data_IF_380026223385
#
_entry.id   IF_380026223385
#
_cell.length_a   1.000
_cell.length_b   1.000
_cell.length_c   1.000
_cell.angle_alpha   90.00
_cell.angle_beta   90.00
_cell.angle_gamma   90.00
#
_symmetry.space_group_name_H-M   'P 1'
#
loop_
_entity.id
_entity.type
_entity.pdbx_description
1 polymer ?
#
# COMPACT_ATOMS: atom_id res chain seq x y z
N UNK A 1 -49.29 -38.87 -31.34
CA UNK A 1 -49.66 -39.35 -30.49
C UNK A 1 -48.55 -38.86 -29.25
N UNK A 2 -48.68 -38.06 -28.62
CA UNK A 2 -47.48 -37.77 -27.34
C UNK A 2 -46.11 -38.05 -27.40
N UNK A 3 -45.37 -37.03 -27.03
CA UNK A 3 -45.14 -35.87 -26.36
C UNK A 3 -44.52 -36.36 -25.29
N UNK A 4 -43.22 -35.78 -24.81
CA UNK A 4 -42.05 -36.47 -23.73
C UNK A 4 -41.30 -35.32 -23.70
N UNK A 5 -42.13 -34.35 -23.01
CA UNK A 5 -41.52 -32.97 -21.97
C UNK A 5 -39.95 -33.25 -21.58
N UNK A 6 -39.47 -31.86 -22.13
CA UNK A 6 -38.24 -31.39 -21.83
C UNK A 6 -38.59 -30.23 -21.02
N UNK A 7 -37.87 -30.29 -19.40
CA UNK A 7 -37.96 -29.41 -18.27
C UNK A 7 -37.70 -27.86 -18.87
N UNK A 8 -38.29 -26.62 -18.80
CA UNK A 8 -38.15 -25.04 -18.66
C UNK A 8 -37.74 -25.05 -17.30
N UNK A 9 -36.42 -24.18 -17.56
CA UNK A 9 -36.03 -23.35 -16.46
C UNK A 9 -37.06 -21.86 -16.39
N UNK A 10 -37.82 -21.73 -15.65
CA UNK A 10 -37.81 -20.37 -15.56
C UNK A 10 -37.92 -19.61 -15.27
N UNK A 11 -37.12 -18.34 -16.04
CA UNK A 11 -37.08 -16.90 -16.01
C UNK A 11 -38.31 -16.26 -15.94
N UNK A 12 -38.75 -15.42 -14.90
CA UNK A 12 -38.83 -13.86 -15.02
C UNK A 12 -40.06 -13.74 -13.63
N UNK A 13 -39.37 -11.87 -12.85
CA UNK A 13 -40.28 -11.03 -12.52
C UNK A 13 -41.01 -11.08 -11.32
N UNK A 14 -40.12 -10.92 -10.08
CA UNK A 14 -40.91 -9.92 -8.90
C UNK A 14 -40.00 -8.92 -9.30
N UNK A 15 -40.97 -7.73 -9.45
CA UNK A 15 -42.32 -7.55 -8.53
C UNK A 15 -41.45 -5.93 -7.75
N UNK A 16 -41.59 -4.71 -8.45
CA UNK A 16 -41.03 -3.69 -7.72
C UNK A 16 -41.66 -3.06 -6.50
N UNK A 17 -40.69 -2.71 -5.57
CA UNK A 17 -41.18 -2.31 -4.45
C UNK A 17 -39.52 -1.54 -3.68
N UNK A 18 -39.30 -0.84 -4.50
CA UNK A 18 -38.30 0.56 -4.33
C UNK A 18 -38.38 1.12 -2.89
N UNK A 19 -38.29 0.70 -1.61
CA UNK A 19 -38.35 1.05 -0.53
C UNK A 19 -37.06 2.35 -0.65
N UNK A 20 -37.80 3.21 -0.33
CA UNK A 20 -36.85 4.51 0.21
C UNK A 20 -36.93 4.31 1.89
N UNK A 21 -35.74 3.84 1.96
CA UNK A 21 -35.17 4.80 3.66
C UNK A 21 -33.62 4.48 3.47
N UNK A 22 -33.47 6.24 3.81
CA UNK A 22 -32.26 7.05 4.12
C UNK A 22 -31.27 5.97 4.80
N UNK A 23 -29.44 6.54 4.30
CA UNK A 23 -28.49 6.24 4.48
C UNK A 23 -28.24 6.71 6.03
N UNK A 24 -27.38 5.38 7.05
CA UNK A 24 -27.26 5.41 8.08
C UNK A 24 -25.79 5.88 8.27
N UNK A 25 -25.47 6.84 8.21
CA UNK A 25 -23.85 7.34 8.28
C UNK A 25 -23.42 7.10 9.68
N UNK A 26 -22.68 5.71 9.76
CA UNK A 26 -22.20 5.12 10.96
C UNK A 26 -20.44 5.72 10.45
N UNK A 27 -20.05 6.81 11.04
CA UNK A 27 -19.08 6.84 11.31
C UNK A 27 -18.35 6.43 12.39
N UNK A 28 -17.60 5.27 12.00
CA UNK A 28 -17.14 4.82 12.64
C UNK A 28 -16.06 5.03 12.73
N UNK A 29 -15.81 6.15 14.45
CA UNK A 29 -14.83 6.91 14.65
C UNK A 29 -13.60 5.59 15.32
N UNK A 30 -13.39 4.81 15.56
CA UNK A 30 -12.41 3.90 15.93
C UNK A 30 -11.30 4.70 16.66
N UNK A 31 -11.98 5.59 17.97
CA UNK A 31 -10.29 5.94 18.77
C UNK A 31 -9.92 4.85 19.30
N UNK A 32 -8.50 4.66 19.27
CA UNK A 32 -7.81 3.55 20.04
C UNK A 32 -6.57 4.75 20.61
N UNK A 33 -6.58 4.56 21.96
CA UNK A 33 -6.11 4.90 23.14
C UNK A 33 -4.32 5.29 22.07
N UNK A 34 -4.04 6.66 22.20
CA UNK A 34 -2.74 7.08 21.75
C UNK A 34 -2.26 7.02 23.14
N UNK A 35 -1.42 5.59 23.62
CA UNK A 35 -0.47 5.95 24.39
C UNK A 35 0.94 6.55 23.20
N UNK A 36 0.70 8.01 23.08
CA UNK A 36 2.00 8.88 22.43
C UNK A 36 2.91 8.40 23.14
N UNK A 37 4.22 7.87 22.99
CA UNK A 37 5.42 7.90 23.17
C UNK A 37 6.28 9.50 23.04
N UNK A 38 6.41 10.43 23.73
CA UNK A 38 7.24 11.76 23.64
C UNK A 38 8.21 11.75 23.14
N UNK A 39 8.75 10.68 21.76
CA UNK A 39 9.95 10.49 21.12
C UNK A 39 10.46 10.41 20.27
N UNK A 40 9.16 10.27 19.31
CA UNK A 40 8.23 10.54 17.77
C UNK A 40 9.04 11.52 17.37
N UNK A 41 10.21 12.22 16.52
CA UNK A 41 10.25 13.07 15.85
C UNK A 41 8.72 12.21 14.51
N UNK A 42 7.63 12.94 15.10
CA UNK A 42 6.74 12.73 13.56
C UNK A 42 7.03 13.08 12.64
N UNK A 43 7.74 12.45 12.00
CA UNK A 43 7.95 13.79 10.55
C UNK A 43 7.00 13.55 9.97
N UNK A 44 6.47 14.15 9.26
CA UNK A 44 5.12 14.21 8.05
C UNK A 44 4.78 13.45 7.22
N UNK A 45 3.85 12.70 6.69
CA UNK A 45 3.68 11.61 6.16
C UNK A 45 4.24 12.17 4.34
N UNK A 46 4.80 11.51 3.55
CA UNK A 46 4.85 11.85 2.75
C UNK A 46 4.52 10.81 1.19
N UNK A 47 3.69 11.39 0.62
CA UNK A 47 2.40 10.73 -0.70
C UNK A 47 3.90 10.00 -1.73
N UNK A 48 3.85 9.11 -1.52
CA UNK A 48 4.31 8.51 -3.18
C UNK A 48 2.95 8.03 -4.14
N UNK A 49 3.45 8.62 -5.68
CA UNK A 49 2.44 8.02 -7.07
C UNK A 49 3.59 7.21 -7.27
N UNK A 50 2.15 5.59 -7.28
CA UNK A 50 3.09 4.70 -7.99
C UNK A 50 2.90 5.14 -9.84
N UNK A 51 3.28 3.78 -10.57
CA UNK A 51 3.47 4.19 -11.94
C UNK A 51 1.72 3.98 -12.03
N UNK A 52 0.78 3.28 -11.37
CA UNK A 52 -0.50 3.36 -12.01
C UNK A 52 -1.35 4.27 -11.58
N UNK A 53 -0.59 5.59 -11.05
CA UNK A 53 -1.46 6.44 -10.52
C UNK A 53 -1.79 6.75 -8.95
N UNK A 54 -1.65 5.77 -8.56
CA UNK A 54 -2.25 5.17 -6.83
C UNK A 54 -1.45 5.76 -5.84
N UNK A 55 -1.79 6.43 -5.24
CA UNK A 55 -1.03 7.64 -3.84
C UNK A 55 -0.88 6.51 -2.67
N UNK A 56 0.49 6.64 -2.70
CA UNK A 56 0.35 5.54 -0.96
C UNK A 56 1.37 7.06 0.04
N UNK A 57 0.82 6.34 1.20
CA UNK A 57 1.04 7.30 2.09
C UNK A 57 2.14 6.37 2.95
N UNK A 58 3.21 7.23 2.91
CA UNK A 58 4.28 6.70 3.92
C UNK A 58 5.32 7.06 4.61
N UNK A 59 5.13 6.75 5.58
CA UNK A 59 5.89 7.08 6.92
C UNK A 59 7.40 7.51 6.65
N UNK A 60 8.03 8.63 6.90
CA UNK A 60 9.89 8.60 7.27
C UNK A 60 10.25 7.79 7.82
N UNK A 61 11.29 7.02 7.91
CA UNK A 61 11.65 6.69 8.87
C UNK A 61 13.39 6.58 9.10
N UNK A 62 14.41 6.88 10.08
CA UNK A 62 15.84 7.14 9.91
C UNK A 62 16.01 5.31 9.34
N UNK A 63 16.84 5.22 8.79
CA UNK A 63 17.66 3.75 8.21
C UNK A 63 18.19 3.02 9.67
N UNK A 64 18.72 3.99 10.69
CA UNK A 64 19.24 3.05 11.86
C UNK A 64 18.28 2.11 12.94
N UNK A 65 16.94 3.03 12.89
CA UNK A 65 15.70 2.69 13.17
C UNK A 65 14.63 1.76 12.53
N UNK A 66 15.24 1.47 10.86
CA UNK A 66 14.38 1.11 10.24
C UNK A 66 14.30 -0.82 10.67
N UNK A 67 12.84 -0.78 10.84
CA UNK A 67 12.28 -2.45 10.99
C UNK A 67 11.65 -3.09 10.17
N UNK A 68 11.75 -3.56 9.47
CA UNK A 68 10.88 -4.64 8.12
C UNK A 68 10.08 -5.42 8.55
N UNK A 69 8.18 -5.42 8.33
CA UNK A 69 7.59 -6.33 9.03
C UNK A 69 6.98 -6.54 8.38
N UNK A 70 6.50 -8.01 7.81
CA UNK A 70 5.76 -9.24 7.21
C UNK A 70 4.63 -7.95 6.89
N UNK A 71 3.94 -7.37 7.38
CA UNK A 71 2.66 -6.51 7.07
C UNK A 71 2.86 -5.31 6.60
N UNK A 72 3.96 -4.36 6.30
CA UNK A 72 4.40 -3.33 5.80
C UNK A 72 5.17 -3.63 4.15
N UNK A 73 4.56 -2.70 4.14
CA UNK A 73 6.36 -2.26 2.83
C UNK A 73 7.22 -1.60 3.07
N UNK A 74 8.32 -1.41 2.76
CA UNK A 74 9.60 -0.87 3.08
C UNK A 74 9.87 -0.34 1.75
N UNK A 75 10.24 1.00 1.59
CA UNK A 75 11.10 1.81 0.71
C UNK A 75 12.29 2.46 1.17
N UNK A 76 13.73 1.79 -0.09
CA UNK A 76 14.76 2.65 0.42
C UNK A 76 15.17 3.86 -0.55
N UNK A 77 15.21 4.53 -0.40
CA UNK A 77 15.61 6.02 -1.16
C UNK A 77 16.62 6.53 -1.30
N UNK A 78 17.52 6.64 -2.38
CA UNK A 78 18.12 8.37 -2.58
C UNK A 78 17.70 9.21 -2.93
N UNK A 79 18.20 10.40 -2.15
CA UNK A 79 17.70 11.63 -2.72
C UNK A 79 18.52 12.34 -3.39
N UNK A 80 18.53 13.25 -4.35
CA UNK A 80 18.80 13.88 -5.37
C UNK A 80 18.60 14.99 -4.69
N UNK A 81 19.29 16.27 -5.30
CA UNK A 81 19.27 17.87 -5.30
C UNK A 81 17.77 18.36 -5.70
N UNK A 82 16.97 17.25 -6.40
CA UNK A 82 15.56 17.86 -6.82
C UNK A 82 14.84 16.79 -6.71
N UNK A 83 14.99 15.33 -6.09
CA UNK A 83 13.89 14.25 -6.62
C UNK A 83 14.69 13.10 -5.34
N UNK A 84 13.30 12.11 -5.03
CA UNK A 84 14.05 10.79 -4.43
C UNK A 84 13.95 9.83 -5.28
N UNK A 85 14.87 8.81 -5.28
CA UNK A 85 14.93 7.61 -6.20
C UNK A 85 15.13 6.47 -5.96
N UNK A 86 13.62 5.89 -5.95
CA UNK A 86 13.26 4.90 -5.37
C UNK A 86 14.51 3.53 -5.61
N UNK A 87 15.16 3.84 -5.00
CA UNK A 87 16.04 2.06 -4.69
C UNK A 87 15.85 0.77 -5.12
N UNK A 88 14.98 0.59 -4.19
CA UNK A 88 14.02 -0.81 -3.53
C UNK A 88 12.48 -0.43 -2.76
N UNK A 89 12.07 -1.79 -3.13
CA UNK A 89 10.99 -1.68 -2.31
C UNK A 89 10.53 -3.12 -1.66
N UNK A 90 10.23 -3.80 -0.58
CA UNK A 90 9.64 -4.74 -0.53
C UNK A 90 9.61 -4.74 0.75
N UNK A 91 8.80 -5.95 1.25
CA UNK A 91 8.36 -6.26 2.81
C UNK A 91 8.88 -7.30 3.14
N UNK A 92 9.17 -7.78 4.46
CA UNK A 92 9.67 -9.02 5.63
C UNK A 92 9.78 -10.14 4.91
N UNK A 93 8.72 -10.59 4.22
CA UNK A 93 8.35 -11.42 3.50
C UNK A 93 9.12 -11.78 2.34
N UNK A 94 9.51 -10.80 1.49
CA UNK A 94 10.19 -9.98 0.27
C UNK A 94 11.65 -10.57 0.96
N UNK A 95 12.27 -10.34 1.86
CA UNK A 95 13.94 -10.68 1.92
C UNK A 95 13.88 -12.14 2.89
N UNK A 96 12.90 -12.07 3.22
CA UNK A 96 12.89 -13.78 3.17
C UNK A 96 13.11 -14.98 2.36
N UNK A 97 11.95 -14.34 1.56
CA UNK A 97 11.20 -15.81 0.67
C UNK A 97 11.81 -15.76 -0.98
N UNK A 98 12.48 -14.41 -1.25
CA UNK A 98 12.92 -13.91 -2.34
C UNK A 98 13.83 -13.61 -2.30
N UNK A 99 15.23 -14.51 -2.96
CA UNK A 99 16.65 -14.52 -2.86
C UNK A 99 17.05 -13.25 -3.60
N UNK A 100 16.11 -13.23 -4.89
CA UNK A 100 17.24 -11.80 -5.82
C UNK A 100 16.41 -10.50 -5.05
N UNK A 101 15.69 -9.99 -4.92
CA UNK A 101 15.17 -8.92 -4.13
C UNK A 101 16.01 -8.61 -2.69
N UNK A 102 15.98 -9.90 -1.33
CA UNK A 102 17.13 -10.00 -0.81
C UNK A 102 19.05 -9.27 -0.99
N UNK A 103 18.82 -9.79 -2.41
CA UNK A 103 20.71 -9.69 -2.82
C UNK A 103 20.90 -8.03 -2.88
N UNK A 104 19.27 -7.44 -3.75
CA UNK A 104 18.91 -6.08 -4.14
C UNK A 104 18.89 -5.04 -2.91
N UNK A 105 18.32 -5.56 -2.08
CA UNK A 105 18.17 -4.88 -0.81
C UNK A 105 20.13 -4.66 0.39
N UNK A 106 20.38 -5.85 0.25
CA UNK A 106 21.89 -5.73 0.67
C UNK A 106 22.50 -4.82 -0.28
N UNK A 107 22.35 -4.72 -1.22
CA UNK A 107 23.49 -3.60 -2.05
C UNK A 107 23.11 -2.14 -1.83
N UNK A 108 21.79 -2.08 -1.70
CA UNK A 108 21.57 -0.49 -1.79
C UNK A 108 21.02 0.06 -0.44
N UNK A 109 20.95 -0.93 0.55
CA UNK A 109 20.82 -0.60 2.43
C UNK A 109 21.61 0.45 2.25
N UNK A 110 23.34 0.24 1.99
CA UNK A 110 24.12 1.28 2.20
C UNK A 110 24.65 2.20 1.10
N UNK A 111 23.53 2.61 0.54
CA UNK A 111 23.60 3.40 -0.78
C UNK A 111 22.28 4.82 -0.58
N UNK A 112 21.39 4.06 0.28
CA UNK A 112 20.47 4.96 0.28
C UNK A 112 20.01 6.09 1.88
N UNK A 113 20.03 6.99 0.90
CA UNK A 113 19.73 8.10 2.28
C UNK A 113 18.18 8.37 3.55
N UNK A 114 17.41 7.90 2.53
CA UNK A 114 15.95 7.90 2.98
C UNK A 114 15.28 6.10 3.20
N UNK A 115 14.87 6.37 4.43
CA UNK A 115 13.64 4.95 4.15
C UNK A 115 12.25 5.23 3.94
N UNK A 116 11.32 4.58 3.90
CA UNK A 116 9.97 4.88 3.91
C UNK A 116 9.35 3.62 4.37
N UNK A 117 8.23 3.91 5.32
CA UNK A 117 7.21 2.61 5.67
C UNK A 117 6.11 2.76 5.08
N UNK A 118 5.43 2.00 4.18
CA UNK A 118 3.70 2.09 3.85
C UNK A 118 3.17 1.01 4.68
N UNK A 119 2.16 1.58 5.17
CA UNK A 119 1.42 -0.10 6.37
C UNK A 119 0.22 -0.47 5.47
N UNK A 120 0.37 -1.74 4.85
CA UNK A 120 -0.26 -2.15 3.86
C UNK A 120 -0.62 -3.67 4.59
N UNK A 121 -1.47 -4.31 5.33
CA UNK A 121 -1.48 -5.23 5.44
C UNK A 121 -1.62 -6.31 4.78
N UNK A 122 -2.31 -6.31 3.49
CA UNK A 122 -2.45 -7.21 3.00
C UNK A 122 -1.83 -7.49 1.21
N UNK A 123 -1.47 -8.99 1.79
CA UNK A 123 0.04 -8.99 1.23
C UNK A 123 -0.07 -8.79 -0.96
N UNK A 124 -1.51 -9.32 -0.95
CA UNK A 124 -1.81 -8.82 -2.51
C UNK A 124 -1.65 -7.44 -2.55
N UNK A 125 -2.12 -6.52 -2.24
CA UNK A 125 -2.04 -5.26 -2.32
C UNK A 125 -0.48 -4.81 -2.10
N UNK A 126 0.35 -5.36 -1.31
CA UNK A 126 1.94 -5.19 -1.63
C UNK A 126 2.33 -5.63 -2.30
N UNK A 127 2.05 -6.99 -2.83
CA UNK A 127 2.73 -7.17 -3.94
C UNK A 127 2.08 -6.70 -5.05
N UNK A 128 1.12 -5.95 -5.28
CA UNK A 128 0.98 -4.80 -6.69
C UNK A 128 1.37 -3.37 -6.04
N UNK A 129 1.57 -2.98 -4.85
CA UNK A 129 1.79 -1.62 -4.49
C UNK A 129 3.54 -1.92 -4.88
N UNK A 130 4.37 -3.01 -4.21
CA UNK A 130 5.74 -3.18 -4.80
C UNK A 130 5.99 -2.88 -6.71
N UNK A 131 5.16 -3.50 -7.25
CA UNK A 131 5.25 -3.38 -8.43
C UNK A 131 5.12 -2.00 -9.05
N UNK A 132 4.23 -1.70 -8.59
CA UNK A 132 3.62 -0.42 -8.61
C UNK A 132 4.96 0.93 -8.58
N UNK A 133 5.39 1.00 -7.55
CA UNK A 133 6.46 1.86 -6.96
C UNK A 133 8.05 1.52 -7.40
N UNK A 134 8.05 0.05 -7.73
CA UNK A 134 9.53 0.19 -8.59
C UNK A 134 9.80 0.55 -9.70
N UNK A 135 11.38 1.54 -9.56
CA UNK A 135 11.79 2.18 -10.23
C UNK A 135 10.64 3.53 -11.06
N UNK A 136 10.22 3.91 -9.81
CA UNK A 136 9.41 5.05 -9.46
C UNK A 136 10.06 6.59 -8.99
N UNK A 137 10.29 7.26 -10.01
CA UNK A 137 10.68 8.68 -9.21
C UNK A 137 9.65 9.36 -8.69
N UNK A 138 10.31 9.98 -7.42
CA UNK A 138 9.77 11.10 -6.61
C UNK A 138 10.15 12.27 -6.82
N UNK A 139 9.22 13.19 -7.39
CA UNK A 139 9.96 14.69 -7.29
C UNK A 139 9.37 15.10 -6.09
N UNK A 140 10.21 15.83 -5.57
CA UNK A 140 10.67 16.76 -4.15
C UNK A 140 9.65 17.89 -4.91
N UNK A 141 8.62 18.44 -3.85
CA UNK A 141 8.48 19.63 -3.93
C UNK A 141 8.95 20.93 -3.75
N UNK A 142 9.34 21.54 -4.96
CA UNK A 142 10.41 22.27 -5.33
C UNK A 142 10.07 23.23 -3.82
N UNK A 143 11.26 23.67 -2.48
CA UNK A 143 10.86 24.87 -1.49
C UNK A 143 10.54 26.03 -2.68
N UNK A 144 10.03 26.62 -2.56
CA UNK A 144 9.29 28.21 -3.18
C UNK A 144 10.01 29.06 -2.27
#
# INVERSE_FOLDING_TARGET
MTDGTLYPFETTQGGAEEAYVSSLNVQTTSETTQYADPDEDAAKPVSFVGRSGKTYAAKPTQLENLRIRDDQLCLLCVRNQQSEDILWVGSGQSLVHDQPNRAEFLDVVNKADKAYIIEIVDSAEQSLASWDLSNTHHNLPHAA
#
